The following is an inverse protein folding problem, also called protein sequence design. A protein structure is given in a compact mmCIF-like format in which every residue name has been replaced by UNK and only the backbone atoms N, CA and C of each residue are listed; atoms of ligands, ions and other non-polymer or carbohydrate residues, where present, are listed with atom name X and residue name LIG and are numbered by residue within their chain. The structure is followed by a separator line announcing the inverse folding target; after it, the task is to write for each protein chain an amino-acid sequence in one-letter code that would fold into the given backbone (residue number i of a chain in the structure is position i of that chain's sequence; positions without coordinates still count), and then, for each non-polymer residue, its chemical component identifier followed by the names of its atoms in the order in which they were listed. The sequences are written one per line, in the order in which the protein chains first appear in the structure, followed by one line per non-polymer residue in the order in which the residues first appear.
data_IF_843873954016
#
_entry.id   IF_843873954016
#
_cell.length_a   1.000
_cell.length_b   1.000
_cell.length_c   1.000
_cell.angle_alpha   90.00
_cell.angle_beta   90.00
_cell.angle_gamma   90.00
#
_symmetry.space_group_name_H-M   'P 1'
#
loop_
_entity.id
_entity.type
_entity.pdbx_description
1 polymer ?
#
# COMPACT_ATOMS: atom_id res chain seq x y z
N UNK A 1 -23.60 -4.83 14.18
CA UNK A 1 -21.92 -4.55 14.58
C UNK A 1 -21.80 -6.01 14.47
N UNK A 2 -20.63 -6.06 14.17
CA UNK A 2 -20.19 -7.98 14.52
C UNK A 2 -19.42 -7.52 15.64
N UNK A 3 -19.62 -8.38 16.86
CA UNK A 3 -18.99 -8.31 18.14
C UNK A 3 -18.25 -9.74 18.09
N UNK A 4 -17.30 -9.68 17.56
CA UNK A 4 -16.10 -10.89 17.26
C UNK A 4 -14.98 -10.80 18.08
N UNK A 5 -14.84 -11.70 19.00
CA UNK A 5 -14.03 -12.20 20.08
C UNK A 5 -12.87 -13.33 19.97
N UNK A 6 -11.74 -12.76 20.06
CA UNK A 6 -10.61 -13.93 19.59
C UNK A 6 -9.71 -14.39 21.61
N UNK A 7 -10.42 -15.57 21.78
CA UNK A 7 -9.91 -15.98 22.98
C UNK A 7 -8.51 -16.72 22.57
N UNK A 8 -7.71 -17.57 23.38
CA UNK A 8 -6.30 -18.11 22.97
C UNK A 8 -6.10 -18.96 23.99
N UNK A 9 -5.43 -20.14 23.96
CA UNK A 9 -5.36 -20.58 24.84
C UNK A 9 -3.19 -20.63 24.59
N UNK A 10 -2.67 -21.70 25.11
CA UNK A 10 -1.04 -21.70 24.58
C UNK A 10 -0.64 -22.48 23.18
N UNK A 11 -2.02 -23.20 23.20
CA UNK A 11 -1.97 -24.09 22.11
C UNK A 11 -3.13 -24.18 21.22
N UNK A 12 -4.47 -23.69 21.19
CA UNK A 12 -5.66 -23.49 20.19
C UNK A 12 -5.61 -21.74 20.39
N UNK A 13 -6.06 -20.90 19.56
CA UNK A 13 -6.89 -20.10 19.10
C UNK A 13 -8.30 -19.75 18.40
N UNK A 14 -9.09 -19.27 18.98
CA UNK A 14 -10.65 -19.32 19.09
C UNK A 14 -11.58 -18.26 18.86
N UNK A 15 -12.06 -18.04 17.69
CA UNK A 15 -12.45 -16.78 17.66
C UNK A 15 -14.10 -17.02 18.12
N UNK A 16 -15.02 -16.60 18.50
CA UNK A 16 -16.26 -16.43 18.97
C UNK A 16 -17.02 -15.27 18.83
N UNK A 17 -18.46 -14.90 18.00
CA UNK A 17 -19.14 -13.77 17.74
C UNK A 17 -20.68 -14.08 18.10
N UNK A 18 -21.03 -13.05 17.79
CA UNK A 18 -22.42 -12.83 18.63
C UNK A 18 -23.20 -13.16 17.44
N UNK A 19 -25.16 -13.10 17.83
CA UNK A 19 -25.60 -13.20 16.79
C UNK A 19 -25.79 -12.16 16.02
N UNK A 20 -26.34 -11.41 15.21
CA UNK A 20 -26.17 -10.10 14.71
C UNK A 20 -27.79 -9.76 15.03
N UNK A 21 -28.84 -10.85 15.00
CA UNK A 21 -30.23 -10.33 15.54
C UNK A 21 -30.89 -12.21 16.40
N UNK A 22 -31.18 -11.70 17.51
CA UNK A 22 -31.49 -12.36 18.35
C UNK A 22 -32.89 -12.98 18.21
N UNK A 23 -33.77 -12.47 17.52
CA UNK A 23 -34.62 -12.92 16.94
C UNK A 23 -34.88 -14.20 16.28
N UNK A 24 -34.14 -13.86 15.08
CA UNK A 24 -33.65 -14.94 13.91
C UNK A 24 -33.40 -16.04 14.57
N UNK A 25 -33.40 -17.05 14.20
CA UNK A 25 -32.91 -19.19 14.55
C UNK A 25 -31.21 -19.27 14.15
N UNK A 26 -30.73 -19.42 15.35
CA UNK A 26 -29.38 -19.82 15.80
C UNK A 26 -28.82 -20.67 14.55
N UNK A 27 -29.68 -21.75 13.94
CA UNK A 27 -29.66 -22.72 12.85
C UNK A 27 -29.79 -22.18 11.73
N UNK A 28 -30.05 -20.64 11.34
CA UNK A 28 -30.13 -19.96 9.88
C UNK A 28 -28.66 -19.14 9.40
N UNK A 29 -28.05 -19.13 10.35
CA UNK A 29 -26.73 -18.64 10.42
C UNK A 29 -25.81 -19.24 9.94
N UNK A 30 -25.37 -19.24 8.88
CA UNK A 30 -23.94 -19.61 8.54
C UNK A 30 -22.79 -18.75 8.44
N UNK A 31 -21.79 -18.58 8.71
CA UNK A 31 -20.88 -18.09 8.45
C UNK A 31 -19.56 -18.21 7.92
N UNK A 32 -18.67 -17.49 7.20
CA UNK A 32 -18.13 -17.49 6.22
C UNK A 32 -16.32 -16.84 6.99
N UNK A 33 -15.83 -17.43 7.56
CA UNK A 33 -14.55 -17.14 8.25
C UNK A 33 -13.32 -17.18 7.19
N UNK A 34 -12.57 -16.20 6.84
CA UNK A 34 -11.56 -15.83 6.51
C UNK A 34 -10.45 -15.32 7.27
N UNK A 35 -9.32 -16.08 7.44
CA UNK A 35 -8.04 -16.06 8.09
C UNK A 35 -6.45 -15.87 7.20
N UNK A 36 -5.37 -15.05 7.36
CA UNK A 36 -4.25 -15.52 6.65
C UNK A 36 -3.33 -14.32 7.94
N UNK A 37 -2.06 -15.00 7.73
CA UNK A 37 -1.00 -14.54 8.78
C UNK A 37 -1.00 -13.21 8.29
N UNK A 38 -0.50 -12.37 8.82
CA UNK A 38 -0.01 -11.08 8.76
C UNK A 38 0.69 -10.47 7.86
N UNK A 39 1.95 -11.21 7.57
CA UNK A 39 2.48 -10.87 6.22
C UNK A 39 2.63 -11.77 5.22
N UNK A 40 1.17 -12.15 5.13
CA UNK A 40 0.50 -12.88 4.04
C UNK A 40 -0.39 -12.02 3.52
N UNK A 41 -0.26 -12.35 1.90
CA UNK A 41 -1.56 -11.38 0.85
C UNK A 41 -2.76 -12.62 1.17
N UNK A 42 -2.55 -13.58 0.96
CA UNK A 42 -3.26 -14.67 0.59
C UNK A 42 -3.94 -15.11 1.64
N UNK A 43 -5.56 -14.85 1.49
CA UNK A 43 -6.54 -15.40 2.54
C UNK A 43 -6.78 -17.07 2.30
N UNK A 44 -7.17 -17.76 3.23
CA UNK A 44 -7.27 -19.02 3.93
C UNK A 44 -9.06 -19.23 4.19
N UNK A 45 -9.85 -19.54 3.37
CA UNK A 45 -11.52 -19.54 3.82
C UNK A 45 -11.64 -20.90 4.65
N UNK A 46 -12.70 -20.78 5.19
CA UNK A 46 -13.94 -21.54 5.92
C UNK A 46 -15.07 -21.45 5.59
N UNK A 47 -15.92 -21.65 4.79
CA UNK A 47 -17.51 -21.66 4.82
C UNK A 47 -18.51 -22.79 5.21
N UNK A 48 -19.74 -21.97 5.58
CA UNK A 48 -20.82 -22.84 5.81
C UNK A 48 -20.51 -23.11 7.51
N UNK A 49 -19.45 -22.40 8.21
CA UNK A 49 -19.75 -23.35 9.42
C UNK A 49 -20.70 -22.97 10.32
N UNK A 50 -21.32 -23.52 10.86
CA UNK A 50 -22.62 -23.51 11.70
C UNK A 50 -22.14 -23.25 13.14
N UNK A 51 -23.28 -22.52 13.82
CA UNK A 51 -22.94 -21.77 14.80
C UNK A 51 -22.02 -20.63 14.90
N UNK A 52 -21.46 -20.12 16.32
CA UNK A 52 -21.07 -18.85 16.60
C UNK A 52 -19.52 -18.57 17.09
N UNK A 53 -18.43 -19.98 16.49
CA UNK A 53 -16.96 -20.18 16.96
C UNK A 53 -16.37 -20.75 15.71
N UNK A 54 -15.34 -20.88 15.90
CA UNK A 54 -14.20 -20.82 14.91
C UNK A 54 -13.64 -21.43 15.92
N UNK A 55 -12.72 -22.58 15.47
CA UNK A 55 -10.79 -22.83 15.84
C UNK A 55 -10.48 -22.88 15.09
N UNK A 56 -8.89 -22.23 15.16
CA UNK A 56 -7.99 -22.20 14.00
C UNK A 56 -7.23 -23.48 13.88
N UNK A 57 -7.34 -24.17 12.86
CA UNK A 57 -6.71 -25.68 12.75
C UNK A 57 -5.15 -25.28 12.85
N UNK A 58 -4.44 -26.54 13.81
CA UNK A 58 -2.96 -25.67 13.97
C UNK A 58 -2.14 -24.65 14.08
N UNK A 59 -2.66 -23.82 14.65
CA UNK A 59 -2.32 -22.56 14.66
C UNK A 59 -0.89 -22.42 15.04
N UNK A 60 0.21 -21.64 14.25
CA UNK A 60 1.56 -21.71 14.73
C UNK A 60 1.56 -20.21 15.40
N UNK A 61 1.50 -20.34 16.99
CA UNK A 61 1.60 -19.46 18.13
C UNK A 61 2.93 -18.38 17.77
N UNK A 62 3.88 -18.57 17.27
CA UNK A 62 4.86 -17.57 16.68
C UNK A 62 4.63 -16.67 16.14
N UNK A 63 3.33 -16.57 15.22
CA UNK A 63 2.57 -15.89 13.86
C UNK A 63 1.54 -15.25 14.46
N UNK A 64 1.92 -13.93 14.16
CA UNK A 64 0.60 -12.99 13.44
C UNK A 64 -0.74 -13.40 12.79
N UNK A 65 -1.37 -13.42 13.50
CA UNK A 65 -3.38 -13.61 12.60
C UNK A 65 -3.91 -12.57 12.42
N UNK A 66 -4.66 -12.42 11.26
CA UNK A 66 -5.35 -11.57 10.91
C UNK A 66 -6.64 -12.23 10.19
N UNK A 67 -7.79 -11.77 11.02
CA UNK A 67 -9.19 -12.55 10.92
C UNK A 67 -10.31 -12.00 10.35
N UNK A 68 -10.56 -12.23 9.24
CA UNK A 68 -12.52 -11.25 9.18
C UNK A 68 -13.74 -12.49 8.75
N UNK A 69 -14.99 -12.00 9.09
CA UNK A 69 -16.17 -13.36 8.68
C UNK A 69 -16.70 -12.18 8.22
N UNK A 70 -18.03 -13.37 7.59
CA UNK A 70 -19.22 -12.51 7.25
C UNK A 70 -20.35 -13.97 7.65
N UNK A 71 -21.71 -13.30 7.74
CA UNK A 71 -22.76 -14.35 7.79
C UNK A 71 -23.63 -14.24 6.52
N UNK A 72 -24.41 -15.18 6.35
CA UNK A 72 -25.11 -15.12 5.37
C UNK A 72 -26.76 -15.86 6.52
N UNK A 73 -27.96 -15.19 6.38
CA UNK A 73 -29.31 -15.78 6.41
C UNK A 73 -29.63 -17.12 5.77
N UNK A 74 -29.45 -17.94 6.05
CA UNK A 74 -29.68 -18.86 4.73
C UNK A 74 -31.32 -19.41 4.77
N UNK A 75 -32.11 -19.25 6.04
CA UNK A 75 -33.74 -19.33 5.92
C UNK A 75 -33.90 -18.08 4.92
N UNK A 76 -34.05 -17.09 5.25
CA UNK A 76 -34.50 -15.83 4.28
C UNK A 76 -33.55 -15.62 2.77
N UNK A 77 -32.52 -15.30 3.37
CA UNK A 77 -31.43 -14.33 2.40
C UNK A 77 -30.24 -15.36 2.32
N UNK A 78 -30.25 -16.08 1.04
CA UNK A 78 -29.14 -17.02 0.73
C UNK A 78 -27.52 -15.68 0.41
N UNK A 79 -27.97 -14.59 0.70
CA UNK A 79 -27.04 -13.89 -0.14
C UNK A 79 -25.94 -13.78 1.24
N UNK A 80 -24.49 -13.54 1.24
CA UNK A 80 -23.12 -13.32 1.97
C UNK A 80 -23.45 -11.84 2.53
N UNK A 81 -23.45 -11.20 3.97
CA UNK A 81 -23.13 -10.06 4.11
C UNK A 81 -21.96 -8.98 3.99
N UNK A 82 -21.96 -8.13 4.34
CA UNK A 82 -20.51 -7.74 4.27
C UNK A 82 -19.55 -8.09 5.23
N UNK A 83 -18.42 -7.73 5.33
CA UNK A 83 -16.95 -8.41 5.78
C UNK A 83 -17.11 -7.71 6.36
N UNK A 84 -16.62 -8.78 8.45
CA UNK A 84 -16.77 -7.49 9.35
C UNK A 84 -15.11 -6.75 9.23
N UNK A 85 -15.43 -5.77 10.23
CA UNK A 85 -13.36 -5.39 10.44
C UNK A 85 -12.73 -6.27 10.87
N UNK A 86 -11.13 -6.22 9.84
CA UNK A 86 -10.29 -7.09 10.41
C UNK A 86 -10.32 -6.99 11.75
N UNK A 87 -9.81 -8.21 12.22
CA UNK A 87 -9.66 -8.37 13.68
C UNK A 87 -8.32 -9.04 13.81
N UNK A 88 -7.05 -8.25 14.43
CA UNK A 88 -5.94 -8.96 14.24
C UNK A 88 -5.33 -9.57 15.85
N UNK A 89 -4.96 -11.04 15.95
CA UNK A 89 -4.04 -11.85 17.19
C UNK A 89 -2.59 -11.83 16.74
N UNK A 90 -2.21 -10.89 17.52
CA UNK A 90 -0.50 -10.67 17.99
C UNK A 90 -0.13 -11.76 19.09
N UNK A 91 1.25 -12.23 18.54
CA UNK A 91 1.88 -12.87 20.16
C UNK A 91 3.14 -11.83 19.95
N UNK A 92 3.78 -11.09 20.78
CA UNK A 92 4.61 -10.35 21.12
C UNK A 92 6.11 -10.67 20.74
N UNK A 93 5.92 -12.47 20.30
CA UNK A 93 7.31 -13.04 19.68
C UNK A 93 7.46 -12.42 18.77
N UNK A 94 7.16 -12.71 17.85
CA UNK A 94 7.41 -11.79 16.67
C UNK A 94 7.36 -10.55 16.13
N UNK A 95 8.32 -10.52 15.26
CA UNK A 95 9.03 -8.92 14.78
C UNK A 95 7.82 -8.46 13.41
N UNK A 96 7.22 -7.36 14.11
CA UNK A 96 6.20 -6.56 13.01
C UNK A 96 6.61 -6.96 11.87
N UNK A 97 5.84 -7.56 10.98
CA UNK A 97 5.87 -7.58 9.54
C UNK A 97 6.93 -6.43 8.91
N UNK A 98 7.95 -6.31 8.51
CA UNK A 98 8.72 -5.37 7.63
C UNK A 98 7.60 -5.58 6.34
N UNK A 99 7.33 -4.69 6.09
CA UNK A 99 6.00 -4.47 5.05
C UNK A 99 7.59 -4.45 4.11
N UNK A 100 7.38 -5.15 2.95
CA UNK A 100 8.53 -4.65 2.11
C UNK A 100 7.69 -3.39 1.20
N UNK A 101 7.59 -2.51 2.14
CA UNK A 101 7.50 -1.11 0.95
C UNK A 101 8.56 -0.65 0.87
N UNK A 102 9.83 -1.37 0.42
CA UNK A 102 10.43 -0.32 -0.43
C UNK A 102 9.99 -0.70 -1.55
N UNK A 103 9.02 -0.42 -2.21
CA UNK A 103 8.16 -0.29 -3.22
C UNK A 103 8.91 1.30 -4.02
N UNK A 104 10.10 1.18 -3.83
CA UNK A 104 10.60 2.02 -4.70
C UNK A 104 10.29 1.27 -6.18
N UNK A 105 9.08 1.50 -6.78
CA UNK A 105 8.97 1.62 -8.25
C UNK A 105 10.38 1.73 -8.91
N UNK A 106 9.86 0.83 -10.48
CA UNK A 106 11.04 1.06 -11.30
C UNK A 106 10.79 2.35 -11.99
N UNK A 107 10.05 3.26 -11.47
CA UNK A 107 9.79 5.01 -11.79
C UNK A 107 10.73 5.76 -10.83
N UNK A 108 10.38 5.02 -9.46
CA UNK A 108 11.45 5.32 -8.30
C UNK A 108 13.16 5.29 -9.13
N UNK A 109 13.45 4.42 -9.15
CA UNK A 109 14.37 4.03 -9.56
C UNK A 109 15.21 4.97 -10.81
N UNK A 110 14.46 4.99 -12.05
CA UNK A 110 14.71 6.07 -12.72
C UNK A 110 14.52 7.31 -12.47
N UNK A 111 13.77 7.37 -12.08
CA UNK A 111 13.58 8.89 -11.30
C UNK A 111 14.93 9.50 -10.40
N UNK A 112 15.80 8.62 -9.27
CA UNK A 112 16.94 8.86 -9.00
C UNK A 112 18.00 8.90 -9.45
N UNK A 113 18.07 7.79 -10.76
CA UNK A 113 18.80 7.77 -11.53
C UNK A 113 19.38 8.74 -12.83
N UNK A 114 18.17 9.02 -13.17
CA UNK A 114 17.84 10.43 -14.47
C UNK A 114 18.54 11.75 -14.34
N UNK A 115 17.59 12.19 -12.86
CA UNK A 115 17.66 13.45 -12.64
C UNK A 115 19.32 13.92 -12.13
N UNK A 116 19.89 13.04 -11.20
CA UNK A 116 21.34 13.82 -11.03
C UNK A 116 22.59 13.53 -12.91
N UNK A 117 21.85 12.41 -13.37
CA UNK A 117 22.42 12.49 -14.39
C UNK A 117 22.47 13.89 -15.33
N UNK A 118 20.83 14.06 -15.42
CA UNK A 118 20.58 15.33 -16.49
C UNK A 118 21.31 16.64 -15.74
N UNK A 119 21.31 16.91 -14.34
CA UNK A 119 22.06 18.02 -13.43
C UNK A 119 23.80 17.58 -13.89
N UNK A 120 24.11 16.79 -14.11
CA UNK A 120 25.43 16.69 -14.41
C UNK A 120 25.32 17.28 -15.80
N UNK A 121 24.80 16.70 -16.62
CA UNK A 121 25.04 17.31 -17.82
C UNK A 121 24.68 18.65 -18.40
N UNK A 122 23.30 18.86 -17.72
CA UNK A 122 23.52 20.73 -17.44
C UNK A 122 24.63 21.20 -16.95
N UNK A 123 25.22 21.06 -15.82
CA UNK A 123 26.78 21.88 -15.28
C UNK A 123 27.67 21.67 -16.55
N UNK A 124 28.03 20.53 -17.05
CA UNK A 124 28.96 20.13 -18.09
C UNK A 124 28.83 20.84 -19.21
N UNK A 125 27.87 21.35 -19.78
CA UNK A 125 27.35 22.50 -20.66
C UNK A 125 27.48 23.82 -20.36
N UNK A 126 27.24 24.34 -18.99
CA UNK A 126 27.25 25.58 -18.31
C UNK A 126 28.68 25.66 -18.20
N UNK A 127 29.36 24.73 -17.78
CA UNK A 127 31.14 25.12 -17.60
C UNK A 127 31.98 25.26 -18.42
N UNK A 128 31.83 24.06 -19.99
CA UNK A 128 32.39 24.29 -20.91
C UNK A 128 32.09 24.83 -22.06
N UNK A 129 32.82 26.37 -22.13
CA UNK A 129 32.73 26.86 -23.18
C UNK A 129 32.13 26.84 -24.67
N UNK A 130 32.78 25.46 -25.18
CA UNK A 130 32.74 24.83 -25.81
C UNK A 130 30.92 23.97 -26.42
N UNK A 131 30.44 23.40 -25.52
CA UNK A 131 29.33 23.10 -25.61
C UNK A 131 28.34 24.44 -25.38
N UNK A 132 28.43 25.31 -24.70
CA UNK A 132 27.58 26.55 -24.48
C UNK A 132 27.44 27.54 -25.86
N UNK A 133 28.60 27.04 -26.65
CA UNK A 133 28.47 28.17 -27.99
C UNK A 133 27.45 27.58 -28.95
N UNK A 134 27.31 25.72 -28.52
CA UNK A 134 26.41 25.11 -29.44
C UNK A 134 24.93 25.23 -29.16
N UNK A 135 24.63 25.55 -27.68
CA UNK A 135 23.40 25.38 -27.25
C UNK A 135 22.60 26.94 -27.14
N UNK A 136 23.46 27.44 -26.63
CA UNK A 136 23.20 29.22 -26.50
C UNK A 136 23.38 29.87 -27.81
N UNK A 137 23.05 30.92 -28.71
CA UNK A 137 23.21 31.75 -29.25
C UNK A 137 24.32 32.66 -28.60
N UNK A 138 25.37 32.64 -28.93
CA UNK A 138 26.36 34.12 -28.23
C UNK A 138 25.80 35.64 -28.28
N UNK A 139 25.45 35.82 -26.75
CA UNK A 139 25.09 37.10 -27.04
C UNK A 139 25.88 37.85 -27.07
N UNK A 140 26.23 38.92 -28.46
CA UNK A 140 26.98 39.91 -28.69
C UNK A 140 26.97 40.70 -27.45
N UNK A 141 28.59 40.91 -27.08
CA UNK A 141 29.06 41.79 -26.06
C UNK A 141 28.44 43.05 -26.24
N UNK A 142 27.76 43.78 -25.43
CA UNK A 142 26.96 45.03 -25.44
C UNK A 142 27.90 46.20 -25.74
N UNK A 143 29.43 46.01 -24.92
CA UNK A 143 29.95 47.15 -25.72
C UNK A 143 30.86 47.09 -27.16
N UNK A 144 30.48 46.57 -28.18
CA UNK A 144 30.63 46.53 -29.33
C UNK A 144 29.11 47.00 -29.98
N UNK A 145 27.69 46.63 -29.82
CA UNK A 145 26.25 46.94 -30.28
C UNK A 145 26.36 48.36 -30.11
N UNK A 146 26.75 48.87 -28.73
CA UNK A 146 26.37 50.51 -28.57
C UNK A 146 27.16 51.70 -29.82
N UNK A 147 28.52 51.36 -29.92
CA UNK A 147 29.14 51.65 -30.75
C UNK A 147 29.03 51.69 -32.00
N UNK A 148 28.02 50.67 -32.43
CA UNK A 148 27.53 50.70 -33.63
C UNK A 148 26.21 51.50 -34.10
N UNK A 149 25.43 50.64 -33.12
CA UNK A 149 24.01 52.38 -33.01
C UNK A 149 24.79 53.42 -32.91
N UNK A 150 25.98 54.05 -32.18
CA UNK A 150 25.57 55.15 -32.19
C UNK A 150 26.35 55.84 -33.36
N UNK A 151 27.21 54.91 -33.92
CA UNK A 151 27.67 55.55 -35.30
C UNK A 151 27.10 55.58 -36.47
N UNK A 152 25.56 54.20 -36.65
CA UNK A 152 24.14 54.44 -37.26
C UNK A 152 23.55 55.64 -37.17
N UNK A 153 23.71 56.09 -36.14
CA UNK A 153 22.55 57.30 -35.82
C UNK A 153 23.37 58.79 -36.06
N UNK A 154 24.48 58.82 -36.26
CA UNK A 154 25.47 59.99 -37.18
C UNK A 154 25.52 59.76 -38.23
N UNK A 155 24.80 59.23 -39.14
CA UNK A 155 25.26 59.25 -40.95
C UNK A 155 23.76 59.20 -41.25
N UNK A 156 22.45 59.48 -40.49
CA UNK A 156 21.52 60.04 -41.22
C UNK A 156 21.09 61.47 -40.42
#
# INVERSE_FOLDING_TARGET
IFNMKINHTPHSIRLSWERPDKQKSKLCYKTHVQYRRDCETSWKNYTDISGFSFELPAPDMKKNYVFRLRMKLECTKNTWGEWSPIKYWKNDTEAPCITKTSSLTVKDYLLITILPLAGFMLVYALTHDRVRRLVLPIIPDPKHTQERLLNIEQIQ
#
